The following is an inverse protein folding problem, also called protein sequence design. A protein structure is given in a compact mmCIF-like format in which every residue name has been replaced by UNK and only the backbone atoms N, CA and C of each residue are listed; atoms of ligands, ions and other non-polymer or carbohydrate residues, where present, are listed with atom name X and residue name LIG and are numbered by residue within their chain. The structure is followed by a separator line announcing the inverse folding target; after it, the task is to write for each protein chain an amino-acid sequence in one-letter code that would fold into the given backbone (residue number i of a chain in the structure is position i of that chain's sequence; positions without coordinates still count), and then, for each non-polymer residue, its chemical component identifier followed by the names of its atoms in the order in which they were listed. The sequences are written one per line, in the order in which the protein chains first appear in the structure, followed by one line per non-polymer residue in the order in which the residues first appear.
data_IF_667365677066
#
_entry.id   IF_667365677066
#
_cell.length_a   1.000
_cell.length_b   1.000
_cell.length_c   1.000
_cell.angle_alpha   90.00
_cell.angle_beta   90.00
_cell.angle_gamma   90.00
#
_symmetry.space_group_name_H-M   'P 1'
#
loop_
_entity.id
_entity.type
_entity.pdbx_description
1 polymer ?
#
# COMPACT_ATOMS: atom_id res chain seq x y z
N UNK A 1 15.62 8.64 -57.96
CA UNK A 1 15.88 8.55 -56.27
C UNK A 1 16.72 7.89 -56.24
N UNK A 2 18.12 9.05 -55.62
CA UNK A 2 18.72 7.88 -54.28
C UNK A 2 18.51 7.48 -53.26
N UNK A 3 18.03 7.19 -52.90
CA UNK A 3 17.46 6.88 -51.46
C UNK A 3 18.97 6.61 -50.67
N UNK A 4 19.43 7.14 -49.50
CA UNK A 4 20.33 7.17 -48.75
C UNK A 4 20.10 6.13 -47.44
N UNK A 5 20.47 5.09 -47.30
CA UNK A 5 20.80 4.32 -46.60
C UNK A 5 21.45 4.38 -45.08
N UNK A 6 20.91 4.24 -43.93
CA UNK A 6 21.45 4.35 -42.82
C UNK A 6 23.11 3.73 -42.86
N UNK A 7 24.31 3.90 -42.25
CA UNK A 7 25.54 3.14 -42.45
C UNK A 7 25.52 2.30 -41.27
N UNK A 8 26.29 1.25 -41.29
CA UNK A 8 26.23 0.51 -39.72
C UNK A 8 27.21 1.11 -38.85
N UNK A 9 27.84 2.32 -39.28
CA UNK A 9 28.73 2.85 -38.11
C UNK A 9 27.57 3.84 -37.47
N UNK A 10 26.76 4.16 -38.08
CA UNK A 10 25.75 4.80 -37.55
C UNK A 10 24.69 4.16 -36.66
N UNK A 11 24.10 3.33 -37.04
CA UNK A 11 23.58 1.99 -36.06
C UNK A 11 24.50 1.63 -34.37
N UNK A 12 26.15 1.20 -34.86
CA UNK A 12 26.74 1.00 -33.91
C UNK A 12 26.86 2.00 -32.90
N UNK A 13 27.09 3.61 -33.44
CA UNK A 13 26.91 4.17 -32.46
C UNK A 13 25.71 4.87 -31.36
N UNK A 14 24.83 4.76 -32.22
CA UNK A 14 23.40 4.48 -31.09
C UNK A 14 23.10 3.25 -30.60
N UNK A 15 24.03 2.41 -30.31
CA UNK A 15 23.53 0.62 -29.81
C UNK A 15 24.31 0.97 -28.86
N UNK A 16 26.03 1.31 -28.71
CA UNK A 16 26.81 1.88 -27.89
C UNK A 16 26.17 2.70 -26.64
N UNK A 17 25.91 3.89 -27.22
CA UNK A 17 24.90 5.25 -26.53
C UNK A 17 23.87 4.87 -25.79
N UNK A 18 22.61 3.59 -26.06
CA UNK A 18 21.86 3.24 -25.92
C UNK A 18 22.58 2.14 -24.39
N UNK A 19 23.21 1.63 -24.88
CA UNK A 19 23.82 0.71 -24.10
C UNK A 19 24.30 1.03 -22.68
N UNK A 20 24.82 2.46 -22.68
CA UNK A 20 25.79 3.51 -21.99
C UNK A 20 24.55 4.38 -20.80
N UNK A 21 23.18 4.35 -21.86
CA UNK A 21 22.27 5.19 -20.48
C UNK A 21 21.22 4.08 -19.73
N UNK A 22 21.31 2.55 -20.39
CA UNK A 22 20.51 1.85 -19.61
C UNK A 22 21.45 0.98 -18.42
N UNK A 23 22.39 1.30 -18.43
CA UNK A 23 23.38 0.73 -17.27
C UNK A 23 23.22 1.68 -15.73
N UNK A 24 22.53 2.86 -16.31
CA UNK A 24 22.33 3.98 -15.13
C UNK A 24 20.79 3.89 -14.77
N UNK A 25 19.99 3.55 -15.87
CA UNK A 25 18.62 3.79 -16.30
C UNK A 25 18.09 2.19 -14.92
N UNK A 26 18.85 1.23 -15.26
CA UNK A 26 18.36 0.14 -14.54
C UNK A 26 17.99 0.02 -13.23
N UNK A 27 19.19 0.25 -12.40
CA UNK A 27 19.56 0.72 -11.02
C UNK A 27 18.57 1.79 -10.21
N UNK A 28 18.75 2.81 -11.24
CA UNK A 28 17.22 3.76 -10.65
C UNK A 28 15.78 3.85 -11.06
N UNK A 29 15.62 2.91 -12.52
CA UNK A 29 14.32 2.74 -12.42
C UNK A 29 13.88 1.70 -10.91
N UNK A 30 14.89 0.75 -10.96
CA UNK A 30 14.57 -0.39 -9.49
C UNK A 30 13.84 0.52 -8.10
N UNK A 31 14.84 1.04 -7.68
CA UNK A 31 14.48 2.06 -6.80
C UNK A 31 13.62 2.76 -6.53
N UNK A 32 13.14 3.62 -7.77
CA UNK A 32 12.14 4.04 -7.76
C UNK A 32 10.21 3.43 -7.90
N UNK A 33 10.77 1.88 -8.16
CA UNK A 33 9.38 1.17 -8.20
C UNK A 33 9.26 0.95 -6.89
N UNK A 34 10.89 0.05 -5.85
CA UNK A 34 10.44 0.24 -4.62
C UNK A 34 10.34 1.17 -3.80
N UNK A 35 10.37 2.63 -4.23
CA UNK A 35 10.26 3.29 -3.37
C UNK A 35 8.41 3.71 -3.81
N UNK A 36 8.08 3.68 -4.94
CA UNK A 36 6.56 4.16 -4.98
C UNK A 36 6.05 2.82 -4.25
N UNK A 37 6.20 1.31 -4.37
CA UNK A 37 5.62 0.23 -3.60
C UNK A 37 5.53 0.60 -2.14
N UNK A 38 6.83 1.14 -1.53
CA UNK A 38 6.83 1.57 -0.26
C UNK A 38 4.91 2.62 0.21
N UNK A 39 5.76 3.50 -0.82
CA UNK A 39 4.42 4.87 -0.85
C UNK A 39 3.15 4.08 -0.65
N UNK A 40 2.79 3.57 -1.44
CA UNK A 40 1.31 2.44 -2.16
C UNK A 40 1.10 1.99 -0.91
N UNK A 41 1.69 1.16 0.00
CA UNK A 41 1.77 0.68 0.94
C UNK A 41 1.24 1.40 2.04
N UNK A 42 2.11 2.64 2.78
CA UNK A 42 1.71 3.44 3.49
C UNK A 42 0.48 3.86 3.36
N UNK A 43 0.06 4.85 2.22
CA UNK A 43 -1.30 5.21 1.73
C UNK A 43 -2.59 4.24 1.94
N UNK A 44 -2.21 2.64 1.52
CA UNK A 44 -2.90 2.18 2.31
C UNK A 44 -3.46 1.47 3.23
N UNK A 45 -1.94 1.54 4.24
CA UNK A 45 -1.96 1.40 5.79
C UNK A 45 -3.07 2.53 6.38
N UNK A 46 -2.97 3.80 5.94
CA UNK A 46 -3.56 4.96 6.25
C UNK A 46 -5.13 5.17 5.80
N UNK A 47 -5.29 4.55 5.00
CA UNK A 47 -7.14 4.24 4.11
C UNK A 47 -7.57 3.68 5.19
N UNK A 48 -6.83 2.12 5.62
CA UNK A 48 -7.49 1.74 6.44
C UNK A 48 -7.62 1.87 8.07
N UNK A 49 -6.72 2.73 8.75
CA UNK A 49 -6.47 3.91 9.83
C UNK A 49 -8.13 4.68 9.60
N UNK A 50 -8.08 5.68 8.66
CA UNK A 50 -9.00 6.24 7.98
C UNK A 50 -10.43 5.74 8.02
N UNK A 51 -10.71 4.48 7.70
CA UNK A 51 -11.64 4.12 7.52
C UNK A 51 -12.17 3.41 9.05
N UNK A 52 -11.06 2.90 9.87
CA UNK A 52 -11.38 2.83 11.33
C UNK A 52 -11.42 3.97 12.22
N UNK A 53 -10.89 5.35 11.80
CA UNK A 53 -11.86 6.36 12.21
C UNK A 53 -13.08 7.11 12.01
N UNK A 54 -13.28 6.72 10.59
CA UNK A 54 -14.97 7.24 10.31
C UNK A 54 -15.57 6.01 11.31
N UNK A 55 -15.71 4.53 11.31
CA UNK A 55 -16.43 3.60 11.94
C UNK A 55 -16.57 4.15 13.42
N UNK A 56 -15.27 4.22 13.93
CA UNK A 56 -15.05 5.20 15.16
C UNK A 56 -16.11 6.33 16.33
N UNK A 57 -16.41 7.28 14.63
CA UNK A 57 -16.61 8.36 14.81
C UNK A 57 -18.60 8.05 15.05
N UNK A 58 -19.00 6.58 14.27
CA UNK A 58 -20.28 6.34 14.31
C UNK A 58 -20.56 5.88 15.54
N UNK A 59 -19.40 4.52 16.08
CA UNK A 59 -19.31 3.90 16.83
C UNK A 59 -18.99 3.95 18.46
N UNK A 60 -19.38 5.42 19.18
CA UNK A 60 -18.38 6.24 19.47
C UNK A 60 -18.77 5.19 21.48
N UNK A 61 -19.61 4.82 21.18
CA UNK A 61 -20.23 3.62 22.67
C UNK A 61 -19.29 2.55 22.68
N UNK A 62 -18.71 2.45 21.34
CA UNK A 62 -18.16 0.96 21.70
C UNK A 62 -16.58 0.79 21.62
N UNK A 63 -16.30 2.46 21.78
CA UNK A 63 -14.97 2.72 22.30
C UNK A 63 -14.63 2.38 23.54
N UNK A 64 -12.98 2.61 23.75
CA UNK A 64 -12.85 2.31 25.05
C UNK A 64 -12.33 3.67 25.32
N UNK A 65 -12.96 3.93 27.24
CA UNK A 65 -13.28 4.90 27.88
C UNK A 65 -12.12 5.38 29.29
N UNK A 66 -11.01 3.93 29.49
CA UNK A 66 -9.89 3.85 30.06
C UNK A 66 -8.76 3.84 29.10
N UNK A 67 -7.38 4.90 29.61
CA UNK A 67 -6.22 5.01 29.12
C UNK A 67 -5.81 3.72 28.84
N UNK A 68 -5.18 3.58 27.71
CA UNK A 68 -4.33 2.27 27.89
C UNK A 68 -5.13 0.96 27.21
N UNK A 69 -6.59 1.29 27.23
CA UNK A 69 -7.47 0.08 26.70
C UNK A 69 -7.61 0.21 25.44
N UNK A 70 -8.01 -0.82 24.69
CA UNK A 70 -7.89 -1.16 23.15
C UNK A 70 -8.86 -1.96 22.70
N UNK A 71 -9.22 -1.25 21.62
CA UNK A 71 -10.23 -2.52 20.73
C UNK A 71 -9.46 -2.76 19.36
N UNK A 72 -9.85 -4.00 18.92
CA UNK A 72 -9.60 -4.87 17.79
C UNK A 72 -10.53 -4.85 16.33
N UNK A 73 -10.42 -4.01 15.68
CA UNK A 73 -11.26 -4.23 14.28
C UNK A 73 -10.58 -5.29 13.07
N UNK A 74 -11.68 -5.93 12.54
CA UNK A 74 -10.91 -6.29 11.42
C UNK A 74 -10.68 -5.80 10.12
N UNK A 75 -10.26 -5.70 9.42
CA UNK A 75 -10.14 -4.91 7.82
C UNK A 75 -12.18 -5.26 7.31
N UNK A 76 -12.56 -6.59 7.43
CA UNK A 76 -13.66 -7.35 7.01
C UNK A 76 -14.61 -6.31 7.84
N UNK A 77 -14.34 -6.22 9.03
CA UNK A 77 -15.97 -5.21 9.86
C UNK A 77 -15.59 -3.58 9.23
N UNK A 78 -14.52 -3.00 8.54
CA UNK A 78 -14.64 -2.05 8.15
C UNK A 78 -15.07 -2.39 6.64
N UNK A 79 -15.48 -3.22 5.71
CA UNK A 79 -15.92 -3.25 4.49
C UNK A 79 -17.34 -3.42 4.42
N UNK A 80 -17.51 -4.41 5.23
CA UNK A 80 -19.24 -5.07 5.72
C UNK A 80 -19.85 -3.94 6.68
N UNK A 81 -19.26 -2.76 7.07
CA UNK A 81 -19.64 -1.52 7.70
C UNK A 81 -20.07 -0.40 6.13
N UNK A 82 -18.84 -0.39 5.24
CA UNK A 82 -18.91 0.66 4.60
C UNK A 82 -18.04 1.50 4.26
N UNK A 83 -16.95 1.31 5.47
CA UNK A 83 -16.09 2.90 5.57
C UNK A 83 -15.01 1.92 5.14
N UNK A 84 -14.36 1.08 4.19
CA UNK A 84 -13.21 0.76 3.09
C UNK A 84 -13.70 -0.31 2.16
N UNK A 85 -13.27 0.13 1.22
CA UNK A 85 -13.34 -0.18 -0.28
C UNK A 85 -11.76 -1.02 -0.48
N UNK A 86 -11.95 -2.35 -0.42
CA UNK A 86 -11.16 -3.58 -0.04
C UNK A 86 -10.06 -3.61 -1.46
N UNK A 87 -10.67 -3.01 -2.85
CA UNK A 87 -9.61 -3.42 -3.64
C UNK A 87 -8.43 -3.12 -3.48
N UNK A 88 -7.82 -2.96 -2.46
CA UNK A 88 -6.88 -2.49 -2.07
C UNK A 88 -5.48 -3.77 -2.42
N UNK A 89 -4.64 -3.66 -3.61
CA UNK A 89 -3.81 -5.23 -3.69
C UNK A 89 -2.25 -4.39 -2.91
N UNK A 90 -1.74 -5.35 -2.28
CA UNK A 90 -0.55 -4.96 -1.22
C UNK A 90 0.51 -5.14 -2.53
N UNK A 91 1.25 -3.76 -2.56
CA UNK A 91 2.22 -3.44 -3.91
C UNK A 91 3.80 -4.34 -3.33
N UNK A 92 3.85 -4.61 -2.36
CA UNK A 92 5.12 -5.04 -1.91
C UNK A 92 5.18 -6.68 -1.85
N UNK A 93 4.35 -7.05 -2.02
CA UNK A 93 4.65 -8.45 -2.14
C UNK A 93 3.49 -9.71 -3.45
N UNK A 94 2.99 -8.61 -4.24
CA UNK A 94 1.40 -8.94 -5.09
C UNK A 94 0.60 -9.38 -4.96
N UNK A 95 0.48 -9.82 -3.75
CA UNK A 95 -0.98 -10.68 -2.89
C UNK A 95 -1.60 -9.45 -2.80
N UNK A 96 -2.67 -10.07 -2.02
CA UNK A 96 -3.95 -9.08 -1.48
C UNK A 96 -3.46 -8.35 -0.02
N UNK A 97 -3.63 -7.32 0.50
CA UNK A 97 -4.05 -6.95 2.30
C UNK A 97 -4.62 -8.42 2.36
N UNK A 98 -4.42 -8.76 3.44
CA UNK A 98 -5.03 -9.64 4.73
C UNK A 98 -6.16 -9.13 5.40
N UNK A 99 -7.77 -9.70 4.59
CA UNK A 99 -9.10 -9.03 5.23
C UNK A 99 -9.25 -9.28 6.42
N UNK A 100 -8.62 -10.03 7.37
CA UNK A 100 -8.15 -10.42 8.45
C UNK A 100 -7.45 -9.44 9.28
N UNK A 101 -6.33 -8.78 8.50
CA UNK A 101 -5.24 -7.84 9.23
C UNK A 101 -6.28 -7.07 10.17
N UNK A 102 -5.64 -7.23 11.27
CA UNK A 102 -6.65 -6.04 12.62
C UNK A 102 -6.19 -4.55 12.61
N UNK A 103 -6.55 -3.49 12.86
CA UNK A 103 -7.09 -2.41 13.34
C UNK A 103 -6.48 -2.34 14.61
N UNK A 104 -5.60 -1.51 15.55
CA UNK A 104 -6.01 -1.79 16.99
C UNK A 104 -6.87 0.09 17.05
N UNK A 105 -7.35 0.43 17.74
CA UNK A 105 -7.79 1.33 18.50
C UNK A 105 -7.90 1.50 19.87
N UNK A 106 -6.66 2.87 20.31
CA UNK A 106 -6.07 2.72 21.61
C UNK A 106 -6.79 3.81 21.88
N UNK A 107 -7.35 4.11 23.08
CA UNK A 107 -7.73 5.20 23.88
C UNK A 107 -6.37 5.77 24.77
N UNK A 108 -5.84 6.93 24.25
CA UNK A 108 -4.74 7.53 24.55
C UNK A 108 -5.67 9.02 25.64
N UNK A 109 -4.71 9.58 26.53
CA UNK A 109 -4.99 11.10 27.86
C UNK A 109 -5.52 12.04 26.28
N UNK A 110 -5.60 11.99 25.09
CA UNK A 110 -5.41 13.30 24.29
C UNK A 110 -6.69 12.66 23.51
N UNK A 111 -6.78 11.39 23.10
CA UNK A 111 -8.14 11.37 21.88
C UNK A 111 -7.73 9.41 22.00
N UNK A 112 -8.05 8.78 20.30
CA UNK A 112 -7.74 7.78 19.96
C UNK A 112 -6.34 7.62 18.94
N UNK A 113 -5.54 6.93 19.11
CA UNK A 113 -4.47 6.02 18.28
C UNK A 113 -4.88 5.06 17.64
N UNK A 114 -4.80 4.93 16.45
CA UNK A 114 -4.88 3.78 15.32
C UNK A 114 -3.87 3.41 15.26
N UNK A 115 -3.67 1.91 14.75
CA UNK A 115 -2.16 1.09 14.74
C UNK A 115 -3.13 -0.04 13.65
N UNK A 116 -1.85 -0.12 12.78
CA UNK A 116 -2.63 -1.22 11.40
C UNK A 116 -1.91 -1.94 12.16
N UNK A 117 -1.73 -3.53 11.95
CA UNK A 117 -0.75 -4.62 13.11
C UNK A 117 -1.44 -6.13 11.61
N UNK A 118 0.03 -5.89 10.64
CA UNK A 118 0.11 -6.59 9.60
C UNK A 118 -0.03 -8.24 9.95
N UNK A 119 0.58 -8.72 11.22
CA UNK A 119 0.79 -10.23 12.07
C UNK A 119 -0.92 -11.02 11.95
N UNK A 120 -1.69 -10.02 12.38
CA UNK A 120 -2.88 -10.66 13.21
C UNK A 120 -3.93 -11.53 12.39
N UNK A 121 -3.95 -11.32 11.37
CA UNK A 121 -4.91 -11.78 9.55
C UNK A 121 -4.08 -13.35 9.18
N UNK A 122 -4.91 -14.36 8.50
CA UNK A 122 -4.92 -15.10 7.78
C UNK A 122 -5.11 -14.67 6.47
N UNK A 123 -4.37 -15.63 5.28
CA UNK A 123 -4.14 -15.20 3.79
C UNK A 123 -5.49 -15.25 3.39
N UNK A 124 -7.12 -15.39 4.04
CA UNK A 124 -8.05 -15.51 3.83
C UNK A 124 -8.20 -14.22 2.83
N UNK A 125 -9.17 -14.03 1.96
CA UNK A 125 -9.68 -13.02 0.47
C UNK A 125 -10.82 -13.13 0.73
N UNK A 126 -11.75 -14.06 1.59
CA UNK A 126 -12.81 -13.83 1.94
C UNK A 126 -13.62 -13.90 3.18
N UNK A 127 -14.17 -12.03 3.92
CA UNK A 127 -15.19 -12.57 4.98
C UNK A 127 -16.29 -13.04 4.74
N UNK A 128 -15.73 -14.25 5.74
CA UNK A 128 -16.96 -15.07 6.05
C UNK A 128 -18.02 -14.73 7.07
#
# INVERSE_FOLDING_TARGET
MMKRGFTLVELLMVVILLGMISLIAVPVVDKIIKENREKLYQTNVKMIEEGARSWASENVFLLPDEDGEFIELTICDLEKSGHLDVNIKNPKNDELFYKDSKVKIIKTKFGYEYQYNEDSGTKEAVCN
#
